data_IF_681471540742
#
_entry.id   IF_681471540742
#
_cell.length_a   1.000
_cell.length_b   1.000
_cell.length_c   1.000
_cell.angle_alpha   90.00
_cell.angle_beta   90.00
_cell.angle_gamma   90.00
#
_symmetry.space_group_name_H-M   'P 1'
#
loop_
_entity.id
_entity.type
_entity.pdbx_description
1 polymer ?
#
# COMPACT_ATOMS: atom_id res chain seq x y z
N UNK A 1 5.37 0.04 63.36
CA UNK A 1 5.50 -0.65 61.51
C UNK A 1 4.27 -0.29 61.31
N UNK A 2 4.44 0.94 60.37
CA UNK A 2 3.36 1.47 59.89
C UNK A 2 3.51 1.00 58.36
N UNK A 3 2.06 0.91 58.06
CA UNK A 3 1.31 0.68 56.55
C UNK A 3 0.31 1.43 56.29
N UNK A 4 0.18 2.79 55.72
CA UNK A 4 -0.94 3.44 55.15
C UNK A 4 -0.55 3.00 53.66
N UNK A 5 -1.85 2.26 53.26
CA UNK A 5 -2.33 2.15 51.72
C UNK A 5 -2.36 4.28 51.21
N UNK A 6 -1.04 3.31 50.26
CA UNK A 6 -1.47 4.70 49.19
C UNK A 6 -2.47 4.63 48.19
N UNK A 7 -3.20 5.36 47.96
CA UNK A 7 -4.16 5.74 46.68
C UNK A 7 -3.51 5.66 45.58
N UNK A 8 -3.62 5.42 44.52
CA UNK A 8 -2.69 5.88 43.21
C UNK A 8 -3.20 7.35 43.03
N UNK A 9 -2.43 8.19 42.41
CA UNK A 9 -2.49 9.87 42.28
C UNK A 9 -3.58 9.33 40.94
N UNK A 10 -4.30 10.72 41.10
CA UNK A 10 -5.08 10.73 39.59
C UNK A 10 -3.85 10.52 38.57
N UNK A 11 -4.61 9.74 37.19
CA UNK A 11 -3.81 9.81 35.71
C UNK A 11 -3.92 11.43 34.92
N UNK A 12 -2.80 11.88 35.18
CA UNK A 12 -2.33 12.42 34.47
C UNK A 12 -2.97 13.10 32.87
N UNK A 13 -3.26 14.26 32.77
CA UNK A 13 -4.00 14.45 31.91
C UNK A 13 -3.48 14.41 30.30
N UNK A 14 -2.25 13.76 30.13
CA UNK A 14 -1.03 14.26 29.36
C UNK A 14 -0.78 12.76 28.65
N UNK A 15 -1.23 12.03 28.97
CA UNK A 15 -1.31 10.70 27.76
C UNK A 15 -2.01 10.61 27.25
N UNK A 16 -1.83 10.49 25.48
CA UNK A 16 -2.72 11.22 24.29
C UNK A 16 -3.89 9.32 24.84
N UNK A 17 -4.89 10.20 25.00
CA UNK A 17 -6.16 8.62 25.27
C UNK A 17 -5.78 7.90 23.55
N UNK A 18 -6.68 6.83 23.50
CA UNK A 18 -6.31 6.51 22.51
C UNK A 18 -7.39 7.18 21.44
N UNK A 19 -6.48 6.57 20.16
CA UNK A 19 -6.93 7.45 19.22
C UNK A 19 -8.45 7.28 18.43
N UNK A 20 -9.03 6.55 19.17
CA UNK A 20 -10.22 6.00 18.76
C UNK A 20 -11.17 5.75 19.94
N UNK A 21 -12.37 5.44 19.94
CA UNK A 21 -13.46 5.11 20.60
C UNK A 21 -13.10 3.85 20.80
N UNK A 22 -13.65 2.88 21.81
CA UNK A 22 -13.14 1.46 21.93
C UNK A 22 -14.44 0.64 21.10
N UNK A 23 -15.91 1.54 20.93
CA UNK A 23 -16.87 0.81 20.77
C UNK A 23 -17.43 1.53 19.10
N UNK A 24 -17.46 0.49 18.47
CA UNK A 24 -18.10 1.21 16.92
C UNK A 24 -19.57 1.74 17.28
N UNK A 25 -19.89 3.06 16.83
CA UNK A 25 -21.10 3.58 17.11
C UNK A 25 -22.15 3.45 15.83
N UNK A 26 -23.86 2.87 15.44
CA UNK A 26 -24.18 3.22 14.62
C UNK A 26 -24.73 4.68 14.42
N UNK A 27 -24.35 5.05 13.53
CA UNK A 27 -24.52 7.11 13.17
C UNK A 27 -25.60 6.58 12.16
N UNK A 28 -26.49 7.71 12.13
CA UNK A 28 -27.34 8.25 10.87
C UNK A 28 -26.56 8.81 9.85
N UNK A 29 -26.71 8.22 8.80
CA UNK A 29 -25.95 9.12 7.59
C UNK A 29 -25.85 10.41 7.35
N UNK A 30 -27.24 10.63 7.58
CA UNK A 30 -27.94 12.31 7.44
C UNK A 30 -26.90 13.06 8.13
N UNK A 31 -26.05 12.55 9.49
CA UNK A 31 -25.72 12.90 10.58
C UNK A 31 -24.02 13.42 10.00
N UNK A 32 -23.51 12.25 8.89
CA UNK A 32 -21.58 12.26 9.11
C UNK A 32 -22.05 13.16 7.27
N UNK A 33 -21.16 14.11 7.39
CA UNK A 33 -20.76 15.02 6.76
C UNK A 33 -19.10 14.85 5.92
N UNK A 34 -19.43 14.91 4.89
CA UNK A 34 -17.92 14.46 4.30
C UNK A 34 -17.08 15.85 4.09
N UNK A 35 -16.32 15.46 4.27
CA UNK A 35 -14.51 16.48 3.71
C UNK A 35 -15.02 16.58 2.38
N UNK A 36 -14.79 15.77 1.66
CA UNK A 36 -14.47 15.59 0.07
C UNK A 36 -16.20 15.65 -0.74
N UNK A 37 -16.53 16.17 -1.57
CA UNK A 37 -17.65 15.76 -2.26
C UNK A 37 -16.68 14.83 -3.43
N UNK A 38 -17.16 13.56 -3.80
CA UNK A 38 -16.82 12.35 -4.72
C UNK A 38 -16.95 13.32 -6.46
N UNK A 39 -15.77 13.16 -7.34
CA UNK A 39 -16.24 13.12 -8.85
C UNK A 39 -17.18 12.65 -9.31
N UNK A 40 -18.41 13.40 -10.00
CA UNK A 40 -19.20 12.42 -10.90
C UNK A 40 -19.08 11.39 -11.33
N UNK A 41 -17.44 10.77 -11.69
CA UNK A 41 -16.89 9.67 -12.44
C UNK A 41 -16.58 8.28 -11.31
N UNK A 42 -16.26 9.05 -9.78
CA UNK A 42 -16.18 8.00 -8.99
C UNK A 42 -17.30 6.91 -9.42
N UNK A 43 -18.22 7.24 -9.35
CA UNK A 43 -19.48 6.14 -9.83
C UNK A 43 -19.00 5.22 -11.01
N UNK A 44 -19.04 5.24 -12.04
CA UNK A 44 -18.65 4.60 -13.11
C UNK A 44 -17.46 3.88 -13.10
N UNK A 45 -16.33 4.01 -11.79
CA UNK A 45 -15.44 3.17 -11.80
C UNK A 45 -15.21 1.67 -11.01
N UNK A 46 -14.71 0.79 -11.79
CA UNK A 46 -14.31 -0.54 -11.37
C UNK A 46 -14.44 -0.39 -10.05
N UNK A 47 -13.59 0.15 -9.08
CA UNK A 47 -13.05 0.46 -7.58
C UNK A 47 -14.50 0.43 -6.85
N UNK A 48 -15.44 1.50 -7.46
CA UNK A 48 -16.48 1.54 -6.86
C UNK A 48 -17.44 0.69 -6.89
N UNK A 49 -17.67 -0.03 -8.07
CA UNK A 49 -18.67 -1.25 -8.48
C UNK A 49 -17.82 -2.82 -7.59
N UNK A 50 -16.79 -2.68 -7.20
CA UNK A 50 -15.70 -3.56 -6.58
C UNK A 50 -16.41 -3.28 -5.08
N UNK A 51 -16.27 -2.16 -4.69
CA UNK A 51 -16.71 -1.63 -3.03
C UNK A 51 -18.29 -2.10 -3.13
N UNK A 52 -19.46 -1.53 -4.32
CA UNK A 52 -20.82 -1.96 -3.71
C UNK A 52 -21.20 -3.35 -4.23
N UNK A 53 -20.32 -4.14 -4.57
CA UNK A 53 -20.72 -5.17 -4.88
C UNK A 53 -20.34 -6.21 -3.08
N UNK A 54 -19.15 -5.72 -2.88
CA UNK A 54 -18.73 -6.56 -1.34
C UNK A 54 -19.73 -6.03 -0.59
N UNK A 55 -20.78 -4.61 -0.35
CA UNK A 55 -21.23 -4.63 0.72
C UNK A 55 -22.66 -4.77 0.71
N UNK A 56 -22.87 -5.74 -0.99
CA UNK A 56 -24.30 -6.15 -1.48
C UNK A 56 -24.31 -7.88 -0.71
N UNK A 57 -22.77 -8.32 -1.27
CA UNK A 57 -22.59 -9.36 -0.59
C UNK A 57 -22.81 -10.24 1.07
N UNK A 58 -21.67 -8.76 1.68
CA UNK A 58 -21.14 -9.22 2.71
C UNK A 58 -21.08 -8.20 3.72
N UNK A 59 -22.13 -7.10 3.35
CA UNK A 59 -22.07 -5.84 4.59
C UNK A 59 -20.96 -5.07 4.35
N UNK A 60 -21.14 -3.82 5.36
CA UNK A 60 -19.61 -2.99 5.56
C UNK A 60 -19.12 -3.69 6.21
N UNK A 61 -17.86 -4.51 5.86
CA UNK A 61 -16.77 -5.06 6.48
C UNK A 61 -15.89 -4.23 7.24
N UNK A 62 -15.50 -3.01 7.01
CA UNK A 62 -14.74 -1.83 7.30
C UNK A 62 -15.67 -0.79 7.80
N UNK A 63 -15.55 -0.37 9.11
CA UNK A 63 -16.62 0.64 9.36
C UNK A 63 -15.86 1.53 8.75
N UNK A 64 -17.06 2.95 8.89
CA UNK A 64 -16.27 4.39 8.17
C UNK A 64 -15.56 5.15 9.20
N UNK A 65 -14.95 5.84 9.23
CA UNK A 65 -13.96 6.80 10.04
C UNK A 65 -14.60 8.04 10.36
N UNK A 66 -14.76 8.39 11.47
CA UNK A 66 -15.78 9.77 11.49
C UNK A 66 -14.91 10.65 12.59
N UNK A 67 -14.66 11.98 13.04
CA UNK A 67 -14.59 12.31 13.92
C UNK A 67 -15.86 13.29 14.40
N UNK A 68 -16.24 13.87 16.11
CA UNK A 68 -16.76 14.44 15.58
C UNK A 68 -16.56 16.13 15.77
N UNK A 69 -18.36 16.76 15.01
CA UNK A 69 -17.86 17.71 14.66
C UNK A 69 -17.62 19.37 15.47
N UNK A 70 -16.56 20.20 15.44
CA UNK A 70 -16.50 20.89 16.49
C UNK A 70 -17.42 21.80 17.27
N UNK A 71 -18.37 22.08 18.76
CA UNK A 71 -19.16 23.13 18.73
C UNK A 71 -20.72 22.70 18.33
N UNK A 72 -20.71 20.50 17.35
CA UNK A 72 -22.06 20.57 17.01
C UNK A 72 -22.11 19.21 17.25
N UNK A 73 -23.19 19.36 18.82
CA UNK A 73 -23.46 17.76 19.12
C UNK A 73 -24.61 16.65 18.61
N UNK A 74 -23.75 15.38 17.92
CA UNK A 74 -24.40 14.76 16.84
C UNK A 74 -24.24 14.58 15.72
N UNK A 75 -23.63 15.51 15.37
CA UNK A 75 -22.82 15.73 14.02
C UNK A 75 -21.51 14.87 13.89
N UNK A 76 -21.12 14.37 12.94
CA UNK A 76 -19.97 14.04 12.61
C UNK A 76 -19.17 14.27 11.15
N UNK A 77 -17.90 14.56 11.15
CA UNK A 77 -16.94 14.70 9.82
C UNK A 77 -16.70 13.45 9.51
N UNK A 78 -16.54 13.19 8.30
CA UNK A 78 -16.37 11.69 7.57
C UNK A 78 -14.46 12.06 7.14
N UNK A 79 -13.84 11.08 7.71
CA UNK A 79 -12.37 11.13 7.78
C UNK A 79 -11.97 10.52 6.73
N UNK A 80 -12.75 8.58 6.97
CA UNK A 80 -12.37 7.47 6.00
C UNK A 80 -13.68 6.94 5.47
N UNK A 81 -13.77 6.79 4.42
CA UNK A 81 -14.88 5.54 3.91
C UNK A 81 -16.18 6.66 2.72
N UNK A 82 -15.12 7.60 2.15
CA UNK A 82 -16.22 8.49 1.35
C UNK A 82 -16.99 7.32 0.02
N UNK A 83 -16.57 6.76 -0.26
CA UNK A 83 -16.70 5.72 -1.50
C UNK A 83 -18.22 4.89 -0.71
N UNK A 84 -17.33 3.80 0.69
CA UNK A 84 -18.50 3.30 1.08
C UNK A 84 -19.86 3.95 2.02
N UNK A 85 -19.60 5.45 2.00
CA UNK A 85 -20.41 5.84 2.65
C UNK A 85 -21.73 6.76 1.32
N UNK A 86 -21.03 6.66 0.12
CA UNK A 86 -21.56 6.87 -1.45
C UNK A 86 -22.76 5.73 -1.40
N UNK A 87 -22.11 4.69 -1.54
CA UNK A 87 -22.69 3.60 -1.87
C UNK A 87 -23.81 3.05 -0.79
N UNK A 88 -23.63 3.22 0.44
CA UNK A 88 -24.58 3.47 1.69
C UNK A 88 -26.15 4.03 1.47
N UNK A 89 -25.56 5.23 0.68
CA UNK A 89 -26.62 6.36 0.58
C UNK A 89 -27.41 6.40 -0.72
N UNK A 90 -27.03 5.44 -1.97
CA UNK A 90 -27.45 4.86 -3.04
C UNK A 90 -28.34 3.84 -2.38
N UNK A 91 -27.89 3.07 -1.97
CA UNK A 91 -28.89 1.84 -1.26
C UNK A 91 -30.09 2.06 -0.05
N UNK A 92 -30.09 3.13 0.12
CA UNK A 92 -30.89 3.97 1.22
C UNK A 92 -30.57 3.51 2.53
N UNK A 93 -29.88 3.38 2.96
CA UNK A 93 -29.36 2.81 4.35
C UNK A 93 -29.44 3.88 5.26
N UNK A 94 -29.93 3.69 6.79
CA UNK A 94 -30.23 4.83 7.68
C UNK A 94 -29.19 4.83 8.83
N UNK A 95 -28.53 4.00 8.79
CA UNK A 95 -27.96 4.02 10.03
C UNK A 95 -26.43 3.07 9.62
N UNK A 96 -25.01 3.45 9.97
CA UNK A 96 -23.98 2.97 9.86
C UNK A 96 -22.95 2.78 10.94
N UNK A 97 -22.06 1.79 11.00
CA UNK A 97 -21.50 1.29 12.15
C UNK A 97 -20.49 2.05 11.79
N UNK A 98 -20.18 3.08 12.40
CA UNK A 98 -18.71 3.97 12.61
C UNK A 98 -17.65 3.94 13.28
N UNK A 99 -16.58 4.13 13.40
CA UNK A 99 -14.92 4.12 14.47
C UNK A 99 -15.35 5.70 14.56
N UNK A 100 -15.35 6.37 15.78
CA UNK A 100 -15.04 7.41 16.27
C UNK A 100 -13.78 7.70 16.55
N UNK A 101 -12.99 8.66 15.75
CA UNK A 101 -11.71 8.87 16.26
C UNK A 101 -11.52 9.86 17.06
N UNK A 102 -11.19 10.05 18.42
CA UNK A 102 -10.77 11.14 19.30
C UNK A 102 -9.99 12.32 18.77
N UNK A 103 -9.28 12.20 17.35
CA UNK A 103 -8.31 13.15 16.68
C UNK A 103 -8.78 13.06 15.47
N UNK A 104 -8.59 14.63 15.09
CA UNK A 104 -9.32 15.10 13.46
C UNK A 104 -8.04 15.11 12.47
N UNK A 105 -7.32 14.07 12.64
CA UNK A 105 -6.36 13.73 11.60
C UNK A 105 -7.12 12.78 10.63
N UNK A 106 -7.09 13.73 9.06
CA UNK A 106 -7.87 13.28 8.46
C UNK A 106 -6.79 12.57 6.91
N UNK A 107 -5.45 12.52 7.23
CA UNK A 107 -4.74 11.86 6.55
C UNK A 107 -4.05 10.37 6.36
N UNK A 108 -4.37 10.05 6.86
CA UNK A 108 -3.70 8.78 7.63
C UNK A 108 -4.45 7.15 7.10
N UNK A 109 -5.42 6.99 6.85
CA UNK A 109 -6.37 5.81 7.34
C UNK A 109 -5.91 4.85 5.98
N UNK A 110 -5.93 5.28 4.75
CA UNK A 110 -5.61 4.31 3.75
C UNK A 110 -4.30 4.88 2.84
N UNK A 111 -3.56 5.65 3.22
CA UNK A 111 -1.96 5.74 2.82
C UNK A 111 -1.19 5.09 2.22
N UNK A 112 -1.12 3.86 3.22
CA UNK A 112 0.09 2.64 3.35
C UNK A 112 -0.70 1.62 3.12
N UNK A 113 -1.33 1.17 1.99
CA UNK A 113 -1.65 0.07 2.40
C UNK A 113 -0.97 -0.67 0.98
N UNK A 114 -0.29 -2.06 1.57
CA UNK A 114 0.14 -3.24 0.88
C UNK A 114 -0.97 -3.61 -0.26
N UNK A 115 -0.36 -4.08 -0.94
CA UNK A 115 -1.47 -4.77 -2.10
C UNK A 115 -1.02 -6.15 -1.63
N UNK A 116 -2.00 -7.00 -1.97
CA UNK A 116 -2.04 -8.50 -1.83
C UNK A 116 -1.18 -9.01 -3.12
N UNK A 117 -0.27 -10.03 -2.82
CA UNK A 117 0.18 -10.40 -3.58
C UNK A 117 -0.48 -11.61 -4.86
N UNK A 118 -0.11 -12.03 -5.85
CA UNK A 118 -0.81 -13.43 -6.29
C UNK A 118 -1.28 -14.61 -5.83
N UNK A 119 0.20 -15.01 -5.02
CA UNK A 119 0.26 -16.41 -4.27
C UNK A 119 -0.89 -16.36 -3.39
N UNK A 120 -1.02 -14.97 -2.75
CA UNK A 120 -1.50 -14.72 -1.24
C UNK A 120 -3.09 -14.87 -1.48
N UNK A 121 -3.27 -13.59 -2.74
CA UNK A 121 -4.70 -13.78 -3.02
C UNK A 121 -5.13 -15.80 -3.69
N UNK A 122 -4.50 -16.37 -4.50
CA UNK A 122 -4.79 -17.92 -4.15
C UNK A 122 -4.99 -18.35 -3.18
N UNK A 123 -4.51 -18.73 -2.09
CA UNK A 123 -4.25 -19.15 -0.99
C UNK A 123 -5.62 -18.87 -0.23
N UNK A 124 -5.45 -17.06 -0.19
CA UNK A 124 -6.94 -16.89 0.41
C UNK A 124 -8.48 -17.24 0.02
N UNK A 125 -8.42 -17.10 -1.45
CA UNK A 125 -9.71 -18.01 -2.02
C UNK A 125 -9.32 -19.06 -1.94
N UNK A 126 -8.65 -20.24 -1.85
CA UNK A 126 -8.83 -21.54 -1.73
C UNK A 126 -9.01 -21.61 -0.05
N UNK A 127 -8.29 -20.96 1.15
CA UNK A 127 -9.27 -20.76 2.12
C UNK A 127 -10.77 -20.73 2.22
N UNK A 128 -11.29 -19.66 1.54
CA UNK A 128 -12.52 -19.34 1.54
C UNK A 128 -13.66 -20.66 0.58
N UNK A 129 -12.74 -21.41 0.18
CA UNK A 129 -14.01 -22.37 -0.86
C UNK A 129 -13.80 -23.44 0.03
N UNK A 130 -12.46 -23.90 0.91
CA UNK A 130 -12.70 -24.90 2.30
C UNK A 130 -13.22 -24.81 3.12
N UNK A 131 -13.40 -23.71 3.82
CA UNK A 131 -14.45 -22.92 4.26
C UNK A 131 -16.27 -23.10 3.94
N UNK A 132 -16.26 -23.58 2.55
CA UNK A 132 -17.85 -23.84 2.26
C UNK A 132 -17.95 -22.70 1.09
N UNK A 133 -17.81 -21.93 1.30
CA UNK A 133 -17.91 -20.33 0.31
C UNK A 133 -17.94 -20.70 -1.38
N UNK A 134 -19.24 -20.24 -1.65
CA UNK A 134 -18.73 -20.36 -3.25
C UNK A 134 -18.06 -20.35 -4.26
N UNK A 135 -17.86 -20.29 -5.29
CA UNK A 135 -17.27 -19.48 -6.36
C UNK A 135 -17.80 -18.68 -6.88
N UNK A 136 -19.27 -18.61 -6.92
CA UNK A 136 -20.04 -17.59 -7.23
C UNK A 136 -20.06 -16.42 -6.64
N UNK A 137 -20.17 -16.36 -5.24
CA UNK A 137 -20.40 -16.06 -4.17
C UNK A 137 -19.21 -15.05 -3.78
N UNK A 138 -17.48 -15.47 -3.93
CA UNK A 138 -16.59 -15.10 -3.62
C UNK A 138 -16.47 -13.77 -4.95
N UNK A 139 -16.83 -14.38 -6.58
CA UNK A 139 -16.82 -13.68 -7.72
C UNK A 139 -17.84 -12.56 -7.98
N UNK A 140 -18.99 -12.45 -7.01
CA UNK A 140 -19.58 -11.49 -6.87
C UNK A 140 -19.46 -10.44 -6.09
N UNK A 141 -18.84 -10.80 -4.56
CA UNK A 141 -18.41 -10.34 -4.12
C UNK A 141 -16.89 -9.28 -4.36
N UNK A 142 -16.26 -10.44 -5.15
CA UNK A 142 -15.32 -9.53 -5.66
C UNK A 142 -15.59 -8.53 -7.23
N UNK A 143 -16.72 -8.34 -7.59
CA UNK A 143 -17.25 -8.06 -8.86
C UNK A 143 -16.17 -8.19 -10.02
N UNK A 144 -16.45 -9.48 -10.13
CA UNK A 144 -14.99 -10.37 -11.52
C UNK A 144 -15.76 -11.98 -11.67
N UNK A 145 -15.11 -11.93 -13.00
CA UNK A 145 -15.83 -13.31 -13.50
C UNK A 145 -15.36 -14.74 -12.47
N UNK A 146 -16.49 -15.72 -12.65
CA UNK A 146 -16.13 -16.83 -11.71
C UNK A 146 -14.87 -17.45 -12.37
N UNK A 147 -14.86 -17.59 -13.78
CA UNK A 147 -13.93 -17.96 -14.71
C UNK A 147 -12.61 -17.55 -14.06
N UNK A 148 -12.07 -15.96 -14.03
CA UNK A 148 -10.98 -15.91 -13.08
C UNK A 148 -10.80 -16.53 -12.03
N UNK A 149 -12.07 -16.88 -10.97
CA UNK A 149 -11.84 -17.05 -9.69
C UNK A 149 -11.48 -18.29 -9.71
N UNK A 150 -11.73 -19.36 -10.03
CA UNK A 150 -11.48 -20.74 -11.13
C UNK A 150 -9.94 -20.76 -11.25
N UNK A 151 -9.78 -20.14 -12.24
CA UNK A 151 -8.13 -19.63 -12.57
C UNK A 151 -7.23 -19.40 -11.58
N UNK A 152 -7.54 -18.27 -10.58
CA UNK A 152 -7.02 -17.96 -9.01
C UNK A 152 -7.02 -19.21 -8.56
N UNK A 153 -7.85 -20.52 -8.17
CA UNK A 153 -7.94 -21.21 -7.81
C UNK A 153 -6.77 -22.62 -7.98
N UNK A 154 -6.71 -22.65 -9.59
CA UNK A 154 -5.51 -23.95 -9.84
C UNK A 154 -4.05 -22.64 -10.23
N UNK A 155 -4.02 -21.90 -9.53
CA UNK A 155 -2.85 -20.58 -9.88
C UNK A 155 -1.48 -21.66 -10.13
N UNK A 156 -1.45 -22.51 -8.66
CA UNK A 156 0.11 -23.24 -8.16
C UNK A 156 0.04 -24.58 -8.72
N UNK A 157 -0.95 -24.95 -9.68
CA UNK A 157 -1.58 -26.38 -10.22
C UNK A 157 0.02 -26.62 -11.23
N UNK A 158 0.98 -27.46 -10.75
CA UNK A 158 2.06 -27.62 -11.74
C UNK A 158 3.02 -26.81 -11.68
N UNK A 159 2.99 -25.80 -10.12
CA UNK A 159 4.44 -25.15 -9.38
C UNK A 159 4.85 -26.21 -8.81
N UNK A 160 6.05 -26.16 -8.46
CA UNK A 160 6.91 -26.79 -7.47
C UNK A 160 6.58 -25.91 -5.79
N UNK A 161 6.31 -26.79 -5.04
CA UNK A 161 6.35 -26.10 -3.25
C UNK A 161 7.32 -24.65 -3.55
N UNK A 162 8.44 -25.00 -3.29
CA UNK A 162 9.89 -24.23 -3.39
C UNK A 162 9.77 -22.95 -4.30
N UNK A 163 9.13 -23.20 -5.65
CA UNK A 163 9.33 -22.15 -6.53
C UNK A 163 8.04 -21.16 -5.91
N UNK A 164 6.78 -21.82 -5.29
CA UNK A 164 5.71 -20.92 -4.80
C UNK A 164 5.85 -19.91 -3.46
N UNK A 165 6.74 -20.76 -2.92
CA UNK A 165 7.52 -20.12 -1.94
C UNK A 165 8.46 -18.99 -2.01
N UNK A 166 9.33 -18.97 -2.79
CA UNK A 166 10.05 -17.85 -3.02
C UNK A 166 9.34 -16.51 -4.23
N UNK A 167 7.93 -17.02 -4.74
CA UNK A 167 7.51 -15.88 -5.33
C UNK A 167 6.01 -15.29 -4.29
N UNK A 168 5.91 -16.04 -3.13
CA UNK A 168 4.83 -15.92 -2.17
C UNK A 168 4.27 -14.27 -2.10
N UNK A 169 5.45 -13.69 -1.69
CA UNK A 169 5.35 -12.54 -1.13
C UNK A 169 5.40 -11.05 -2.07
N UNK A 170 5.56 -12.05 -3.88
CA UNK A 170 5.98 -11.14 -4.86
C UNK A 170 5.02 -10.95 -5.85
N UNK A 171 4.92 -9.65 -6.77
CA UNK A 171 4.03 -9.34 -6.99
C UNK A 171 4.45 -9.67 -8.34
N UNK A 172 3.86 -10.96 -8.80
CA UNK A 172 4.48 -11.69 -9.73
C UNK A 172 2.47 -12.20 -10.56
N UNK A 173 2.39 -11.39 -11.93
CA UNK A 173 1.28 -11.40 -12.80
C UNK A 173 1.08 -13.19 -12.86
N UNK A 174 -0.62 -13.07 -13.15
CA UNK A 174 -0.81 -15.03 -13.36
C UNK A 174 -0.38 -15.12 -14.60
N UNK A 175 -0.66 -14.98 -15.30
CA UNK A 175 -0.01 -15.10 -16.62
C UNK A 175 1.24 -15.31 -16.95
N UNK A 176 2.55 -15.18 -15.65
CA UNK A 176 4.07 -15.68 -15.39
C UNK A 176 3.99 -16.82 -15.17
N UNK A 177 3.27 -17.29 -14.44
CA UNK A 177 2.91 -18.90 -13.66
C UNK A 177 2.25 -19.18 -14.65
N UNK A 178 1.76 -19.19 -15.81
CA UNK A 178 1.25 -20.41 -17.10
C UNK A 178 2.78 -20.72 -17.52
N UNK A 179 3.90 -19.96 -18.22
CA UNK A 179 5.03 -19.94 -18.32
C UNK A 179 6.11 -21.06 -17.31
N UNK A 180 6.20 -20.86 -16.16
CA UNK A 180 6.61 -21.14 -15.13
C UNK A 180 6.33 -23.22 -15.36
N UNK A 181 4.53 -23.51 -15.24
CA UNK A 181 4.17 -24.67 -15.45
C UNK A 181 5.08 -25.22 -16.63
N UNK A 182 5.39 -25.04 -17.79
CA UNK A 182 5.92 -25.45 -18.60
C UNK A 182 7.25 -25.88 -17.92
N UNK A 183 7.90 -25.94 -17.31
CA UNK A 183 9.21 -26.27 -16.56
C UNK A 183 9.62 -27.30 -16.11
N UNK A 184 10.06 -27.89 -15.47
CA UNK A 184 10.34 -29.23 -14.83
C UNK A 184 10.64 -28.73 -13.30
N UNK A 185 10.12 -29.01 -12.58
CA UNK A 185 10.51 -28.58 -10.84
C UNK A 185 11.67 -27.57 -10.82
N UNK A 186 12.85 -28.65 -10.80
CA UNK A 186 14.26 -27.77 -10.22
C UNK A 186 14.75 -26.08 -11.66
N UNK A 187 13.76 -26.30 -12.49
CA UNK A 187 14.04 -25.37 -14.01
C UNK A 187 13.13 -24.37 -13.00
N UNK A 188 11.89 -24.64 -12.22
CA UNK A 188 11.08 -23.53 -12.12
C UNK A 188 11.79 -22.75 -10.38
N UNK A 189 12.26 -23.41 -9.74
CA UNK A 189 12.85 -22.95 -8.41
C UNK A 189 14.08 -21.96 -9.02
N UNK A 190 15.00 -22.35 -10.44
CA UNK A 190 16.11 -21.59 -10.69
C UNK A 190 15.47 -20.38 -11.46
N UNK A 191 14.37 -20.25 -12.41
CA UNK A 191 13.62 -19.45 -12.93
C UNK A 191 12.94 -18.00 -11.42
N UNK A 192 12.48 -18.88 -10.86
CA UNK A 192 11.80 -18.06 -9.48
C UNK A 192 13.36 -17.24 -9.07
N UNK A 193 14.36 -17.93 -9.24
CA UNK A 193 15.22 -17.39 -8.21
C UNK A 193 16.04 -15.80 -9.42
N UNK A 194 16.24 -16.66 -10.97
CA UNK A 194 16.66 -15.13 -12.01
C UNK A 194 15.64 -14.05 -11.31
N UNK A 195 14.12 -14.36 -11.73
CA UNK A 195 13.11 -13.60 -11.28
C UNK A 195 13.10 -12.64 -10.01
N UNK A 196 13.94 -12.88 -9.28
CA UNK A 196 14.09 -12.09 -7.73
C UNK A 196 14.67 -11.81 -7.46
N UNK A 197 16.05 -12.20 -8.15
CA UNK A 197 17.65 -11.26 -8.51
C UNK A 197 17.29 -10.02 -9.34
N UNK A 198 16.53 -10.28 -10.83
CA UNK A 198 16.88 -9.57 -11.40
C UNK A 198 15.06 -8.82 -11.28
N UNK A 199 14.87 -8.99 -9.91
CA UNK A 199 13.79 -7.86 -9.60
C UNK A 199 12.86 -8.01 -10.97
N UNK A 200 12.57 -8.62 -11.36
CA UNK A 200 11.31 -8.62 -13.01
C UNK A 200 10.47 -9.55 -12.81
N UNK A 201 9.56 -9.50 -12.45
CA UNK A 201 8.19 -10.76 -12.60
C UNK A 201 7.11 -10.56 -13.78
N UNK A 202 7.73 -9.89 -14.97
CA UNK A 202 6.52 -9.69 -16.34
C UNK A 202 6.48 -10.91 -17.06
N UNK A 203 5.51 -11.21 -17.55
CA UNK A 203 5.53 -12.05 -17.86
C UNK A 203 6.24 -12.43 -19.56
N UNK A 204 6.96 -11.02 -20.16
CA UNK A 204 7.85 -11.01 -21.11
C UNK A 204 9.33 -11.80 -20.32
N UNK A 205 10.03 -11.36 -18.97
CA UNK A 205 10.72 -11.67 -18.54
C UNK A 205 10.68 -13.42 -18.30
N UNK A 206 10.03 -13.88 -18.20
CA UNK A 206 9.20 -15.35 -17.61
C UNK A 206 9.53 -16.12 -19.26
N UNK A 207 9.01 -15.49 -19.90
CA UNK A 207 8.51 -15.96 -21.19
C UNK A 207 10.04 -16.42 -22.29
N UNK A 208 11.09 -15.50 -21.70
CA UNK A 208 12.54 -15.17 -22.28
C UNK A 208 13.06 -16.61 -21.28
N UNK A 209 12.79 -16.34 -20.07
CA UNK A 209 13.44 -17.44 -19.44
C UNK A 209 13.14 -19.04 -19.67
N UNK A 210 11.86 -19.41 -19.94
CA UNK A 210 11.13 -20.45 -20.82
C UNK A 210 11.85 -20.75 -21.80
N UNK A 211 12.17 -19.79 -23.11
CA UNK A 211 12.63 -19.67 -24.40
C UNK A 211 13.84 -19.98 -24.22
N UNK A 212 14.81 -19.59 -23.01
CA UNK A 212 15.91 -19.92 -22.95
C UNK A 212 16.47 -21.20 -22.12
N UNK A 213 15.62 -22.22 -22.02
CA UNK A 213 14.91 -23.59 -21.21
C UNK A 213 15.59 -24.25 -22.26
N UNK A 214 16.29 -25.47 -21.27
CA UNK A 214 16.88 -26.44 -22.36
C UNK A 214 15.65 -27.47 -22.56
N UNK A 215 15.54 -27.93 -23.71
CA UNK A 215 14.01 -29.18 -24.02
C UNK A 215 14.31 -30.32 -22.76
N UNK A 216 15.23 -30.65 -21.89
CA UNK A 216 15.38 -31.20 -21.03
C UNK A 216 14.86 -31.03 -19.39
N UNK A 217 14.37 -29.76 -19.64
CA UNK A 217 14.12 -28.87 -18.29
C UNK A 217 12.88 -28.90 -18.82
N UNK A 218 12.06 -29.00 -19.62
CA UNK A 218 10.78 -28.69 -20.16
C UNK A 218 9.90 -29.99 -19.84
N UNK A 219 8.58 -29.49 -19.31
CA UNK A 219 7.44 -30.94 -18.98
C UNK A 219 7.19 -31.36 -20.50
N UNK A 220 6.85 -30.26 -21.28
CA UNK A 220 6.75 -30.88 -23.06
C UNK A 220 8.03 -29.84 -23.63
N UNK A 221 8.57 -30.56 -24.59
CA UNK A 221 9.41 -30.38 -25.52
C UNK A 221 8.97 -29.76 -26.83
N UNK A 222 7.32 -30.56 -26.89
CA UNK A 222 6.72 -29.82 -27.98
C UNK A 222 5.76 -28.60 -27.99
N UNK A 223 5.92 -27.99 -26.60
CA UNK A 223 5.13 -26.73 -26.26
C UNK A 223 5.82 -25.98 -26.01
N UNK A 224 7.42 -26.06 -26.53
CA UNK A 224 7.81 -24.82 -27.00
C UNK A 224 7.07 -24.32 -27.69
N UNK A 225 6.29 -23.00 -27.67
CA UNK A 225 5.38 -22.19 -28.23
C UNK A 225 6.35 -21.59 -28.89
N UNK A 226 6.06 -21.40 -29.84
CA UNK A 226 6.28 -20.37 -31.04
C UNK A 226 5.37 -19.47 -30.60
N UNK A 227 5.69 -18.63 -30.24
CA UNK A 227 4.83 -17.04 -29.61
C UNK A 227 5.70 -15.96 -29.21
N UNK A 228 6.57 -15.45 -30.27
CA UNK A 228 5.83 -14.21 -31.14
C UNK A 228 5.74 -12.98 -30.29
N UNK A 229 7.12 -12.35 -30.05
CA UNK A 229 7.04 -10.91 -29.94
C UNK A 229 8.44 -10.29 -29.33
N UNK A 230 9.39 -11.14 -28.33
CA UNK A 230 10.83 -10.94 -28.37
C UNK A 230 11.90 -11.51 -28.14
N UNK A 231 12.46 -11.45 -29.48
CA UNK A 231 13.47 -12.19 -29.90
C UNK A 231 14.27 -12.48 -28.35
N UNK A 232 15.70 -13.52 -28.42
CA UNK A 232 16.71 -13.43 -27.35
C UNK A 232 17.38 -12.49 -27.16
N UNK A 233 17.48 -11.53 -28.11
CA UNK A 233 18.06 -10.33 -28.37
C UNK A 233 17.64 -9.11 -27.86
N UNK A 234 16.34 -8.88 -27.63
CA UNK A 234 15.19 -8.18 -27.15
C UNK A 234 15.54 -8.57 -25.15
N UNK A 235 15.12 -9.93 -25.21
CA UNK A 235 15.18 -10.43 -23.82
C UNK A 235 16.51 -9.68 -23.20
N UNK A 236 17.99 -9.91 -23.38
CA UNK A 236 19.29 -9.96 -23.19
C UNK A 236 19.52 -8.41 -22.95
N UNK A 237 18.72 -7.50 -23.93
CA UNK A 237 18.95 -6.14 -23.75
C UNK A 237 17.96 -5.58 -22.49
N UNK A 238 16.69 -5.69 -22.32
CA UNK A 238 15.78 -5.85 -21.61
C UNK A 238 16.55 -6.38 -20.23
N UNK A 239 17.09 -7.05 -20.20
CA UNK A 239 17.99 -7.64 -18.38
C UNK A 239 18.77 -6.74 -18.23
N UNK A 240 19.24 -5.91 -19.35
CA UNK A 240 20.76 -5.25 -19.45
C UNK A 240 20.30 -3.90 -18.48
N UNK A 241 19.37 -2.81 -19.26
CA UNK A 241 18.65 -1.94 -19.26
C UNK A 241 18.03 -2.00 -17.27
N UNK A 242 17.33 -3.37 -17.34
CA UNK A 242 17.17 -3.35 -15.65
C UNK A 242 18.05 -3.07 -14.66
N UNK A 243 19.07 -4.26 -14.91
CA UNK A 243 20.12 -4.57 -14.56
C UNK A 243 20.94 -3.21 -13.89
N UNK A 244 20.86 -2.42 -14.84
CA UNK A 244 21.73 -0.55 -14.96
C UNK A 244 20.36 -0.12 -13.77
N UNK A 245 19.13 -0.09 -14.59
CA UNK A 245 17.87 0.61 -13.44
C UNK A 245 17.69 0.73 -12.33
N UNK A 246 18.02 -1.13 -11.75
CA UNK A 246 17.93 -1.11 -10.26
C UNK A 246 19.24 -0.36 -9.83
N UNK A 247 20.72 -1.27 -10.14
CA UNK A 247 21.66 -0.19 -9.43
C UNK A 247 21.29 1.32 -9.49
N UNK A 248 21.09 1.78 -9.90
CA UNK A 248 20.52 3.77 -10.49
C UNK A 248 19.80 3.27 -9.03
N UNK A 249 18.92 2.52 -9.08
CA UNK A 249 17.24 2.88 -7.84
C UNK A 249 18.23 2.77 -6.48
N UNK A 250 18.95 1.62 -6.26
CA UNK A 250 19.59 1.24 -4.98
C UNK A 250 20.64 2.50 -4.94
N UNK A 251 21.22 2.97 -5.55
CA UNK A 251 22.36 4.17 -5.53
C UNK A 251 21.96 5.24 -5.08
N UNK A 252 20.59 5.85 -5.42
CA UNK A 252 19.44 6.62 -5.03
C UNK A 252 19.18 6.78 -3.82
N UNK A 253 18.41 4.97 -3.47
CA UNK A 253 17.88 5.05 -2.15
C UNK A 253 19.23 4.93 -1.34
N UNK A 254 20.44 4.17 -1.51
CA UNK A 254 21.82 4.62 -0.58
C UNK A 254 22.12 6.14 0.19
N UNK A 255 21.85 6.86 -1.20
CA UNK A 255 22.73 8.37 -1.14
C UNK A 255 21.29 9.15 -0.37
N UNK A 256 19.86 9.11 -0.45
CA UNK A 256 18.80 9.68 -0.01
C UNK A 256 18.61 9.52 1.28
N UNK A 257 19.23 8.81 2.43
CA UNK A 257 19.03 9.26 3.80
C UNK A 257 19.80 10.03 4.16
N UNK A 258 21.38 9.69 3.75
CA UNK A 258 22.62 10.88 4.00
C UNK A 258 22.20 12.66 3.78
N UNK A 259 21.84 12.16 2.14
CA UNK A 259 21.51 13.79 1.64
C UNK A 259 20.69 14.07 2.36
N UNK A 260 19.38 13.70 2.08
CA UNK A 260 18.49 13.91 3.42
C UNK A 260 18.47 14.94 4.70
N UNK A 261 19.72 14.06 5.69
CA UNK A 261 20.26 14.42 6.78
C UNK A 261 21.56 15.53 6.55
N UNK A 262 21.93 15.85 5.49
CA UNK A 262 23.11 16.68 4.85
C UNK A 262 22.05 18.19 4.92
N UNK A 263 21.31 17.63 4.25
CA UNK A 263 20.41 18.48 3.67
C UNK A 263 19.28 19.45 5.23
N UNK A 264 19.26 18.65 6.00
CA UNK A 264 18.39 18.93 6.90
C UNK A 264 19.48 19.95 7.88
N UNK A 265 20.63 19.21 8.16
CA UNK A 265 21.61 20.24 9.03
C UNK A 265 22.21 21.35 8.41
N UNK A 266 22.44 21.36 6.86
CA UNK A 266 22.68 22.67 6.60
C UNK A 266 21.46 23.67 6.70
N UNK A 267 20.35 23.26 6.54
CA UNK A 267 18.90 23.71 6.42
C UNK A 267 19.38 24.91 8.46
N UNK A 268 19.45 23.67 9.21
CA UNK A 268 19.52 24.38 10.65
C UNK A 268 20.76 25.27 10.20
N UNK A 269 21.70 24.62 10.05
CA UNK A 269 22.51 26.09 10.01
C UNK A 269 22.62 27.37 9.30
N UNK A 270 22.32 27.34 8.15
CA UNK A 270 21.34 28.87 7.68
C UNK A 270 20.74 29.27 8.50
N UNK A 271 20.02 28.43 9.20
CA UNK A 271 18.55 28.73 10.26
C UNK A 271 19.36 29.51 11.16
N UNK A 272 20.12 29.57 11.86
CA UNK A 272 21.45 29.90 12.83
C UNK A 272 21.87 30.95 12.34
N UNK A 273 22.68 30.95 11.21
CA UNK A 273 22.99 32.27 10.64
C UNK A 273 22.35 33.19 10.45
N UNK A 274 20.59 32.95 10.50
CA UNK A 274 19.69 34.28 9.86
C UNK A 274 19.24 34.48 11.32
N UNK A 275 19.64 33.76 12.42
CA UNK A 275 18.99 34.19 13.24
C UNK A 275 20.30 35.33 14.47
N UNK A 276 21.23 35.72 13.59
CA UNK A 276 22.67 36.20 13.99
C UNK A 276 21.97 37.76 13.41
N UNK A 277 21.90 39.06 14.35
CA UNK A 277 21.17 40.46 13.70
C UNK A 277 22.63 41.22 13.30
N UNK A 278 23.45 40.58 13.09
CA UNK A 278 24.91 40.98 12.81
C UNK A 278 25.12 40.90 11.64
N UNK A 279 24.68 39.33 11.11
CA UNK A 279 24.73 38.92 9.22
C UNK A 279 23.47 39.33 8.67
N UNK A 280 22.28 39.06 9.63
CA UNK A 280 21.26 39.36 8.70
C UNK A 280 20.93 40.90 8.20
N UNK A 281 21.33 41.28 9.17
CA UNK A 281 21.67 43.26 8.80
C UNK A 281 22.62 43.49 7.93
N UNK A 282 23.72 42.62 8.07
CA UNK A 282 24.39 42.86 6.67
C UNK A 282 24.11 41.99 5.24
N UNK A 283 23.27 40.95 5.09
CA UNK A 283 22.50 40.49 4.02
C UNK A 283 21.47 41.24 3.56
N UNK A 284 20.49 41.55 4.49
CA UNK A 284 19.44 42.66 4.29
C UNK A 284 20.28 43.93 3.67
N UNK A 285 21.43 44.33 3.86
CA UNK A 285 21.72 45.45 3.27
C UNK A 285 22.82 45.69 1.94
N UNK A 286 23.15 44.58 1.65
CA UNK A 286 23.97 43.80 0.51
C UNK A 286 23.47 42.69 -0.82
N UNK A 287 23.07 41.92 0.07
CA UNK A 287 22.08 40.63 -0.55
C UNK A 287 20.51 40.67 0.16
N UNK A 288 20.00 41.04 -0.29
CA UNK A 288 18.55 40.80 0.14
C UNK A 288 18.13 39.89 -0.42
N UNK A 289 18.30 39.50 -1.93
CA UNK A 289 17.58 38.41 -2.47
C UNK A 289 18.12 36.57 -2.04
N UNK A 290 19.36 36.71 -1.84
CA UNK A 290 19.84 35.74 -1.24
C UNK A 290 19.27 35.27 0.28
N UNK A 291 19.00 36.42 0.86
CA UNK A 291 18.02 36.53 2.17
C UNK A 291 16.71 35.62 1.97
N UNK A 292 16.69 36.81 1.03
CA UNK A 292 14.76 35.91 0.84
C UNK A 292 14.54 34.65 0.78
N UNK A 293 16.04 33.77 -0.64
CA UNK A 293 16.12 32.46 -0.30
C UNK A 293 16.33 31.58 0.52
N UNK A 294 17.15 32.22 1.19
CA UNK A 294 17.71 31.22 2.89
C UNK A 294 16.26 31.32 3.38
N UNK A 295 15.66 32.41 3.85
CA UNK A 295 14.07 32.13 4.51
C UNK A 295 13.43 31.27 4.01
N UNK A 296 13.23 31.48 2.64
CA UNK A 296 12.42 30.55 2.13
C UNK A 296 13.09 28.74 2.42
N UNK A 297 14.12 28.69 1.81
CA UNK A 297 14.92 27.17 2.33
C UNK A 297 14.56 26.82 3.69
N UNK A 298 15.01 27.92 4.73
CA UNK A 298 14.73 27.32 6.35
C UNK A 298 13.63 27.24 6.30
N UNK A 299 11.89 27.79 6.04
CA UNK A 299 10.62 27.72 6.28
C UNK A 299 10.31 26.39 5.51
N UNK A 300 10.60 26.10 3.82
CA UNK A 300 10.24 24.98 3.35
C UNK A 300 10.86 23.40 4.29
N UNK A 301 12.21 24.43 5.04
CA UNK A 301 12.96 22.22 5.70
C UNK A 301 11.87 22.44 7.21
N UNK A 302 11.61 23.47 7.69
CA UNK A 302 10.98 23.35 9.40
C UNK A 302 9.40 23.05 8.44
N UNK A 303 9.04 22.92 7.58
CA UNK A 303 7.92 21.99 7.23
C UNK A 303 8.04 20.52 8.02
N UNK A 304 7.46 19.89 8.82
CA UNK A 304 7.56 18.68 8.55
C UNK A 304 7.36 17.94 7.28
N UNK A 305 8.17 17.31 6.16
CA UNK A 305 7.79 16.32 5.25
C UNK A 305 7.35 15.31 6.12
N UNK A 306 6.18 15.14 5.40
CA UNK A 306 5.31 13.90 5.74
C UNK A 306 5.89 12.28 6.21
N UNK A 307 5.84 12.40 7.46
CA UNK A 307 6.70 11.06 7.79
C UNK A 307 6.30 9.99 6.75
N UNK A 308 7.33 9.29 6.31
CA UNK A 308 7.00 8.39 5.57
C UNK A 308 8.29 6.83 6.01
N UNK A 309 7.68 5.70 6.79
CA UNK A 309 8.36 5.05 7.91
C UNK A 309 7.54 5.80 9.67
N UNK A 310 7.04 4.98 10.35
CA UNK A 310 7.44 3.42 10.88
C UNK A 310 8.18 2.83 11.91
N UNK A 311 7.93 3.12 12.84
CA UNK A 311 8.33 2.75 14.04
C UNK A 311 8.23 0.69 14.31
N UNK A 312 9.75 0.15 14.18
CA UNK A 312 9.83 -1.00 14.71
C UNK A 312 9.63 -0.31 16.33
N UNK A 313 9.27 -1.02 16.97
CA UNK A 313 9.78 -0.93 18.88
C UNK A 313 9.76 -2.35 19.34
N UNK A 314 10.99 -2.83 19.79
CA UNK A 314 11.32 -3.98 20.18
C UNK A 314 11.99 -3.15 21.56
N UNK A 315 11.34 -3.59 23.04
CA UNK A 315 11.74 -3.78 24.03
C UNK A 315 13.40 -2.61 24.28
N UNK A 316 12.76 -2.23 25.52
CA UNK A 316 13.20 -1.98 26.83
C UNK A 316 12.46 -1.07 27.84
#
# INVERSE_FOLDING_TARGET
MTHMGKTPPPHDASLPGPGFEPALRQIPIAAILPVKQLPATVPKGQKYAQIAASIREAGLIEPLVVARAPGQDGTFILLDGHVRLHVLKETGEETVACLVATDDESFTYNKRISRLATIQEHKMILRAIERGVPEARIAAALNVDVALIRRKRTLLNGICPEAAELLKDKHCPFNSFRSLRKMKPMRQIQAAELMIAANNYTVAYTDAILAATDDGDLVDPAMKTETSGITREQAERMKTEMASLQKNIRLIEGTLGPDHLRLVVAGRYVERLLANERINRYLEKNHADILGEFGRIVAALSRPEPTSEGPDEVEE
#
